data_IF_643617916181
#
_entry.id   IF_643617916181
#
_cell.length_a   1.000
_cell.length_b   1.000
_cell.length_c   1.000
_cell.angle_alpha   90.00
_cell.angle_beta   90.00
_cell.angle_gamma   90.00
#
_symmetry.space_group_name_H-M   'P 1'
#
loop_
_entity.id
_entity.type
_entity.pdbx_description
1 polymer ?
#
# COMPACT_ATOMS: atom_id res chain seq x y z
N UNK A 1 -9.67 8.69 -3.32
CA UNK A 1 -9.95 7.61 -2.72
C UNK A 1 -9.05 7.43 -2.40
N UNK A 2 -8.92 6.50 -1.43
CA UNK A 2 -8.12 5.30 -0.93
C UNK A 2 -8.97 3.76 -0.91
N UNK A 3 -8.71 2.55 -1.46
CA UNK A 3 -9.08 1.38 -1.60
C UNK A 3 -8.81 0.74 -0.02
N UNK A 4 -9.07 0.11 0.60
CA UNK A 4 -8.35 -1.03 1.99
C UNK A 4 -6.95 -1.19 1.27
N UNK A 5 -6.07 -1.35 2.31
CA UNK A 5 -5.03 -1.94 2.70
C UNK A 5 -5.35 -3.15 2.35
N UNK A 6 -3.92 -4.23 1.47
CA UNK A 6 -3.80 -5.17 1.20
C UNK A 6 -2.97 -5.80 1.29
N UNK A 7 -2.52 -7.12 1.90
CA UNK A 7 -1.65 -7.95 2.13
C UNK A 7 -1.16 -8.66 0.80
N UNK A 8 0.33 -8.24 0.08
CA UNK A 8 0.52 -8.63 -0.71
C UNK A 8 1.69 -10.02 -0.56
N UNK A 9 1.78 -11.30 -1.24
CA UNK A 9 2.32 -12.19 -0.81
C UNK A 9 3.47 -12.47 -1.97
N UNK A 10 4.69 -12.08 -2.04
CA UNK A 10 5.50 -12.43 -2.67
C UNK A 10 6.64 -13.52 -2.61
N UNK A 11 6.24 -14.01 -3.70
CA UNK A 11 6.76 -15.30 -4.51
C UNK A 11 8.03 -15.49 -5.40
N UNK A 12 9.04 -15.95 -5.47
CA UNK A 12 10.41 -15.72 -6.31
C UNK A 12 9.99 -14.43 -6.76
N UNK A 13 9.76 -13.46 -6.86
CA UNK A 13 9.85 -12.37 -6.89
C UNK A 13 8.45 -11.64 -7.99
N UNK A 14 7.70 -12.57 -7.58
CA UNK A 14 6.34 -12.09 -8.47
C UNK A 14 5.22 -12.17 -7.35
N UNK A 15 4.59 -11.50 -7.42
CA UNK A 15 3.30 -11.10 -6.67
C UNK A 15 2.31 -12.27 -6.90
N UNK A 16 2.08 -13.29 -5.79
CA UNK A 16 1.60 -15.03 -6.27
C UNK A 16 -0.07 -14.62 -5.83
N UNK A 17 -0.31 -13.31 -4.40
CA UNK A 17 -1.26 -13.87 -3.77
C UNK A 17 -1.59 -12.39 -2.85
N UNK A 18 -3.16 -12.29 -3.23
CA UNK A 18 -3.60 -10.88 -3.05
C UNK A 18 -3.99 -10.57 -2.00
N UNK A 19 -4.29 -10.63 -0.27
CA UNK A 19 -5.49 -10.68 0.30
C UNK A 19 -5.86 -9.49 1.03
N UNK A 20 -7.39 -9.41 0.55
CA UNK A 20 -8.28 -7.91 1.17
C UNK A 20 -9.36 -8.14 1.53
N UNK A 21 -9.84 -6.88 2.86
CA UNK A 21 -8.38 -6.57 3.16
C UNK A 21 -7.59 -7.08 3.88
N UNK A 22 -5.97 -6.18 3.96
CA UNK A 22 -4.71 -7.24 4.21
C UNK A 22 -5.47 -7.62 6.25
N UNK A 23 -5.15 -9.18 6.44
CA UNK A 23 -5.72 -9.58 7.42
C UNK A 23 -4.92 -9.00 9.01
N UNK A 24 -5.61 -9.02 9.75
CA UNK A 24 -4.95 -8.46 11.50
C UNK A 24 -3.76 -6.88 11.28
N UNK A 25 -3.86 -6.46 10.20
CA UNK A 25 -3.50 -5.08 10.15
C UNK A 25 -4.15 -4.17 10.97
N UNK A 26 -3.38 -3.48 11.72
CA UNK A 26 -3.98 -2.53 12.48
C UNK A 26 -4.89 -1.31 11.95
N UNK A 27 -6.40 -1.02 12.27
CA UNK A 27 -7.14 0.07 12.15
C UNK A 27 -6.67 1.49 11.70
N UNK A 28 -5.13 1.87 13.17
CA UNK A 28 -5.14 3.14 12.99
C UNK A 28 -3.95 2.78 11.66
N UNK A 29 -2.66 1.57 11.65
CA UNK A 29 -2.02 1.80 10.43
C UNK A 29 -2.53 1.84 9.13
N UNK A 30 -3.62 0.75 9.16
CA UNK A 30 -4.12 1.22 7.69
C UNK A 30 -4.56 2.40 7.83
N UNK A 31 -5.46 3.45 8.17
CA UNK A 31 -5.36 4.40 8.02
C UNK A 31 -4.01 5.44 7.98
N UNK A 32 -3.52 5.27 8.64
CA UNK A 32 -1.48 6.17 8.11
C UNK A 32 -1.55 5.76 6.97
N UNK A 33 -1.70 4.07 6.36
CA UNK A 33 -0.59 3.70 5.07
C UNK A 33 -1.77 4.51 4.21
N UNK A 34 -2.80 4.22 4.26
CA UNK A 34 -4.05 5.45 3.16
C UNK A 34 -3.64 6.57 2.94
N UNK A 35 -3.46 7.29 4.18
CA UNK A 35 -3.48 8.87 4.04
C UNK A 35 -1.85 8.79 3.80
N UNK A 36 -0.73 8.17 3.50
CA UNK A 36 0.39 8.43 3.12
C UNK A 36 0.02 8.35 1.34
N UNK A 37 -0.49 7.27 1.33
CA UNK A 37 -0.95 7.36 0.16
C UNK A 37 -1.33 7.73 -0.82
N UNK A 38 -2.16 8.86 -0.49
CA UNK A 38 -3.27 9.83 -0.73
C UNK A 38 -2.14 11.05 -0.52
N UNK A 39 -1.28 11.52 0.24
CA UNK A 39 -0.49 12.68 0.32
C UNK A 39 0.55 12.30 -1.05
N UNK A 40 1.23 11.19 -1.15
CA UNK A 40 1.90 10.93 -2.30
C UNK A 40 1.49 11.23 -3.61
N UNK A 41 -0.24 10.50 -3.45
CA UNK A 41 -0.65 11.16 -5.19
C UNK A 41 -0.88 12.23 -5.35
N UNK A 42 -1.37 13.05 -4.41
CA UNK A 42 -1.32 14.63 -4.41
C UNK A 42 0.09 15.18 -4.76
N UNK A 43 0.56 14.98 -3.82
CA UNK A 43 2.15 15.76 -4.44
C UNK A 43 2.61 15.51 -5.69
N UNK A 44 2.52 14.11 -6.06
CA UNK A 44 3.11 13.79 -7.43
C UNK A 44 2.04 14.15 -8.43
N UNK A 45 1.12 15.06 -8.17
CA UNK A 45 -0.05 15.68 -8.73
C UNK A 45 -0.84 14.20 -10.04
N UNK A 46 -0.86 13.15 -9.40
CA UNK A 46 -1.27 11.89 -9.95
C UNK A 46 -2.79 11.98 -10.70
N UNK A 47 -3.20 11.93 -11.63
CA UNK A 47 -4.83 11.80 -12.34
C UNK A 47 -4.75 10.23 -12.68
N UNK A 48 -5.52 9.73 -12.11
CA UNK A 48 -5.47 8.30 -12.60
C UNK A 48 -5.50 7.19 -11.04
N UNK A 49 -4.63 6.22 -11.50
CA UNK A 49 -4.33 5.43 -10.26
C UNK A 49 -2.93 5.09 -9.88
N UNK A 50 -2.84 4.95 -8.84
CA UNK A 50 -1.32 5.14 -8.06
C UNK A 50 -1.81 3.89 -6.94
N UNK A 51 -0.45 2.73 -6.79
CA UNK A 51 -0.56 1.48 -6.40
C UNK A 51 1.26 2.01 -5.28
N UNK A 52 0.72 1.71 -4.18
CA UNK A 52 2.41 2.29 -3.27
C UNK A 52 2.17 1.12 -2.46
N UNK A 53 3.31 0.86 -3.17
CA UNK A 53 3.72 -0.91 -2.14
C UNK A 53 4.85 -0.33 -0.96
N UNK A 54 4.21 -1.14 -0.11
CA UNK A 54 4.74 -1.07 1.20
C UNK A 54 5.31 -2.25 2.12
N UNK A 55 5.83 -1.62 2.93
CA UNK A 55 6.42 -2.68 3.86
C UNK A 55 6.60 -2.10 5.90
N UNK A 56 5.50 -3.27 5.93
CA UNK A 56 5.40 -3.33 7.58
C UNK A 56 6.48 -3.67 8.22
N UNK A 57 7.17 -3.14 9.20
CA UNK A 57 8.69 -3.73 9.69
C UNK A 57 8.25 -4.30 11.32
N UNK A 58 8.57 -4.93 12.10
CA UNK A 58 8.46 -5.70 13.43
C UNK A 58 8.13 -4.66 14.01
N UNK A 59 8.45 -3.38 14.04
CA UNK A 59 8.63 -2.45 15.20
C UNK A 59 7.88 -1.52 14.81
N UNK A 60 6.93 -1.49 14.06
CA UNK A 60 4.91 -0.71 13.46
C UNK A 60 5.19 0.01 13.05
N UNK A 61 6.66 0.30 12.16
CA UNK A 61 6.61 0.90 11.04
C UNK A 61 6.08 0.98 9.64
N UNK A 62 5.36 1.71 9.02
CA UNK A 62 5.61 1.39 7.30
C UNK A 62 6.17 1.91 6.64
N UNK A 63 6.86 1.42 5.68
CA UNK A 63 8.00 1.83 4.45
C UNK A 63 7.85 1.90 2.81
N UNK A 64 7.61 3.02 2.04
CA UNK A 64 7.65 3.03 1.16
C UNK A 64 8.82 2.15 0.28
N UNK A 65 8.12 0.99 -0.22
CA UNK A 65 9.19 0.46 -1.11
C UNK A 65 8.84 0.52 -3.03
N UNK A 66 8.02 0.70 -3.14
CA UNK A 66 7.84 1.01 -4.60
C UNK A 66 6.04 1.97 -5.25
N UNK A 67 6.18 2.36 -6.26
CA UNK A 67 5.32 3.85 -6.78
C UNK A 67 5.04 2.58 -8.33
N UNK A 68 4.01 2.67 -8.38
CA UNK A 68 3.17 2.24 -10.06
C UNK A 68 2.05 3.29 -10.36
N UNK A 69 2.20 4.14 -11.25
CA UNK A 69 1.30 5.17 -11.86
C UNK A 69 0.64 4.54 -12.82
N UNK A 70 -0.29 3.80 -12.10
CA UNK A 70 -1.65 2.45 -13.22
C UNK A 70 -2.15 1.56 -12.42
N UNK A 71 -3.57 1.20 -12.61
CA UNK A 71 -4.22 0.01 -12.15
C UNK A 71 -2.73 -1.03 -11.66
N UNK A 72 -2.86 -1.80 -10.96
CA UNK A 72 -2.31 -2.45 -9.90
C UNK A 72 -2.82 -3.81 -9.37
#
# INVERSE_FOLDING_TARGET
VAYPVVESQQVDGVCDTVIAPAPGLDEELSGVAQEMALRIANELGVIGHLAVELFETRDGRVLVNELAMRPH
#
